data_IF_449922122873
#
_entry.id   IF_449922122873
#
_cell.length_a   1.000
_cell.length_b   1.000
_cell.length_c   1.000
_cell.angle_alpha   90.00
_cell.angle_beta   90.00
_cell.angle_gamma   90.00
#
_symmetry.space_group_name_H-M   'P 1'
#
loop_
_entity.id
_entity.type
_entity.pdbx_description
1 polymer ?
#
# COMPACT_ATOMS: atom_id res chain seq x y z
N UNK A 1 -1.46 19.40 8.89
CA UNK A 1 -0.77 18.18 8.76
C UNK A 1 -1.59 17.47 7.17
N UNK A 2 -0.77 17.48 6.25
CA UNK A 2 -1.25 17.08 4.76
C UNK A 2 -2.57 15.88 4.98
N UNK A 3 -3.80 16.41 4.53
CA UNK A 3 -4.85 15.64 4.58
C UNK A 3 -5.50 15.03 3.05
N UNK A 4 -5.64 14.21 2.69
CA UNK A 4 -6.65 13.91 0.84
C UNK A 4 -7.35 12.67 1.35
N UNK A 5 -8.53 13.14 1.11
CA UNK A 5 -9.96 12.07 0.64
C UNK A 5 -10.19 12.27 -0.85
N UNK A 6 -9.80 11.53 -1.52
CA UNK A 6 -10.69 10.95 -2.95
C UNK A 6 -11.16 10.29 -2.91
N UNK A 7 -11.96 10.02 -4.41
CA UNK A 7 -12.56 8.53 -4.36
C UNK A 7 -12.05 8.65 -6.05
N UNK A 8 -11.29 7.29 -6.11
CA UNK A 8 -11.10 7.15 -7.57
C UNK A 8 -11.69 5.76 -7.74
N UNK A 9 -11.10 5.68 -9.85
CA UNK A 9 -11.66 4.45 -9.97
C UNK A 9 -10.19 3.09 -9.80
N UNK A 10 -10.48 2.08 -9.99
CA UNK A 10 -9.18 1.20 -9.35
C UNK A 10 -10.02 0.34 -10.73
N UNK A 11 -8.94 -0.97 -11.10
CA UNK A 11 -9.22 -2.09 -11.94
C UNK A 11 -10.11 -2.90 -10.77
N UNK A 12 -10.62 -2.52 -9.43
CA UNK A 12 -11.37 -3.91 -8.94
C UNK A 12 -12.70 -2.47 -9.10
N UNK A 13 -12.84 -1.42 -9.04
CA UNK A 13 -14.06 -0.41 -9.23
C UNK A 13 -13.82 1.12 -8.25
N UNK A 14 -14.63 1.50 -7.85
CA UNK A 14 -14.38 2.41 -7.37
C UNK A 14 -13.99 2.54 -5.78
N UNK A 15 -13.04 3.26 -5.41
CA UNK A 15 -12.49 3.29 -4.17
C UNK A 15 -12.59 4.53 -3.52
N UNK A 16 -12.52 4.60 -1.78
CA UNK A 16 -12.02 6.18 -1.68
C UNK A 16 -10.83 5.84 -1.18
N UNK A 17 -10.03 6.51 -1.39
CA UNK A 17 -8.74 6.72 -0.88
C UNK A 17 -8.74 7.80 0.35
N UNK A 18 -8.07 7.67 1.33
CA UNK A 18 -7.98 8.65 2.39
C UNK A 18 -6.38 8.53 3.05
N UNK A 19 -5.37 9.71 2.65
CA UNK A 19 -3.94 9.57 3.07
C UNK A 19 -3.74 10.60 4.17
N UNK A 20 -3.83 10.81 5.16
CA UNK A 20 -3.59 11.36 6.66
C UNK A 20 -2.44 11.75 7.01
N UNK A 21 -1.55 12.79 6.80
CA UNK A 21 -0.10 12.53 7.39
C UNK A 21 0.46 12.33 6.27
N UNK A 22 1.72 12.42 6.57
CA UNK A 22 3.24 12.10 5.96
C UNK A 22 4.23 11.89 6.66
N UNK A 23 4.78 10.59 6.22
CA UNK A 23 6.65 10.36 7.18
C UNK A 23 7.63 11.82 6.37
N UNK A 24 8.21 12.01 7.04
CA UNK A 24 9.46 12.61 6.74
C UNK A 24 10.09 12.03 5.59
N UNK A 25 10.70 12.75 4.65
CA UNK A 25 11.79 11.83 3.76
C UNK A 25 11.78 13.33 2.44
N UNK A 26 12.25 12.78 1.09
CA UNK A 26 12.50 13.71 0.43
C UNK A 26 11.78 14.90 0.24
N UNK A 27 12.32 15.96 -0.65
CA UNK A 27 11.46 17.30 -0.39
C UNK A 27 10.17 17.07 -1.70
N UNK A 28 10.34 15.32 -2.80
CA UNK A 28 9.57 15.11 -3.65
C UNK A 28 8.24 15.10 -2.37
N UNK A 29 6.73 15.72 -3.34
CA UNK A 29 5.45 15.12 -3.34
C UNK A 29 5.27 13.87 -2.62
N UNK A 30 4.37 13.38 -1.31
CA UNK A 30 4.49 11.75 -0.84
C UNK A 30 3.09 11.66 -2.31
N UNK A 31 2.21 12.64 -2.95
CA UNK A 31 1.57 11.93 -3.79
C UNK A 31 1.30 13.11 -4.52
N UNK A 32 0.79 12.54 -6.13
CA UNK A 32 0.25 13.97 -6.97
C UNK A 32 -0.93 13.33 -7.64
N UNK A 33 -1.29 14.09 -8.11
CA UNK A 33 -2.63 14.24 -9.71
C UNK A 33 -1.78 14.06 -10.79
N UNK A 34 -1.58 13.01 -11.71
CA UNK A 34 -1.09 13.26 -12.72
C UNK A 34 -2.02 12.42 -14.25
N UNK A 35 -1.52 13.24 -15.52
CA UNK A 35 -2.01 12.87 -16.38
C UNK A 35 -1.45 11.61 -16.96
N UNK A 36 -2.31 11.13 -17.72
CA UNK A 36 -1.73 9.30 -18.38
C UNK A 36 -0.51 9.66 -18.71
N UNK A 37 -0.25 11.00 -19.78
CA UNK A 37 1.07 11.00 -20.37
C UNK A 37 1.72 11.71 -19.34
N UNK A 38 1.97 12.41 -18.22
CA UNK A 38 2.83 13.07 -17.40
C UNK A 38 3.46 12.17 -16.58
N UNK A 39 5.33 12.38 -16.55
CA UNK A 39 5.86 11.53 -16.29
C UNK A 39 5.73 11.40 -14.89
N UNK A 40 6.13 10.55 -13.99
CA UNK A 40 5.90 9.92 -12.56
C UNK A 40 7.30 10.83 -11.58
N UNK A 41 6.84 11.08 -10.38
CA UNK A 41 8.08 12.09 -9.81
C UNK A 41 9.02 10.91 -9.34
N UNK A 42 9.94 10.69 -9.40
CA UNK A 42 10.84 10.00 -8.33
C UNK A 42 10.24 9.56 -7.13
N UNK A 43 9.72 8.37 -6.25
CA UNK A 43 9.60 7.41 -5.64
C UNK A 43 10.40 6.50 -5.09
N UNK A 44 10.42 6.25 -4.09
CA UNK A 44 11.03 5.10 -3.71
C UNK A 44 10.25 3.57 -3.79
N UNK A 45 8.69 3.72 -2.72
CA UNK A 45 7.86 2.90 -3.80
C UNK A 45 6.48 3.20 -4.25
N UNK A 46 6.64 3.61 -5.73
CA UNK A 46 5.65 4.10 -6.35
C UNK A 46 4.20 2.99 -6.75
N UNK A 47 3.30 3.66 -6.12
CA UNK A 47 2.13 3.42 -6.29
C UNK A 47 0.94 4.24 -7.16
N UNK A 48 0.14 3.40 -8.15
CA UNK A 48 -1.12 4.67 -8.34
C UNK A 48 -2.21 3.79 -7.91
N UNK A 49 -3.11 4.46 -6.93
CA UNK A 49 -4.33 4.06 -6.38
C UNK A 49 -5.65 4.01 -6.96
N UNK A 50 -5.23 4.71 -7.98
CA UNK A 50 -6.87 4.59 -9.32
C UNK A 50 -6.85 5.98 -9.85
N UNK A 51 -7.89 6.24 -10.89
CA UNK A 51 -8.10 7.36 -11.62
C UNK A 51 -9.31 8.06 -11.61
N UNK A 52 -9.10 9.57 -11.28
CA UNK A 52 -10.36 9.97 -11.75
C UNK A 52 -10.24 11.22 -12.94
N UNK A 53 -11.17 10.85 -13.87
CA UNK A 53 -11.35 11.72 -15.14
C UNK A 53 -10.14 10.84 -16.00
N UNK A 54 -9.05 11.94 -15.84
CA UNK A 54 -7.97 11.83 -17.14
C UNK A 54 -6.73 11.67 -16.26
N UNK A 55 -7.04 12.56 -14.82
CA UNK A 55 -5.87 12.22 -13.70
C UNK A 55 -5.61 10.60 -12.92
N UNK A 56 -4.49 10.49 -12.66
CA UNK A 56 -4.53 8.73 -12.09
C UNK A 56 -3.76 9.80 -10.82
N UNK A 57 -4.16 9.40 -9.47
CA UNK A 57 -2.90 9.32 -8.03
C UNK A 57 -2.43 8.67 -7.95
N UNK A 58 -1.26 9.22 -7.65
CA UNK A 58 0.50 8.67 -7.81
C UNK A 58 0.74 8.55 -6.63
N UNK A 59 0.95 7.57 -5.25
CA UNK A 59 1.48 7.63 -4.07
C UNK A 59 3.31 7.26 -4.44
N UNK A 60 3.98 7.65 -3.34
CA UNK A 60 5.20 6.86 -2.78
C UNK A 60 5.04 6.19 -1.34
N UNK A 61 4.44 4.96 -1.28
CA UNK A 61 3.84 4.22 -0.45
C UNK A 61 5.11 4.12 0.54
N UNK A 62 6.24 4.54 0.33
CA UNK A 62 7.75 5.02 1.49
C UNK A 62 7.21 6.27 2.45
N UNK A 63 6.46 6.68 1.86
CA UNK A 63 6.10 7.83 2.42
C UNK A 63 4.85 7.78 3.71
N UNK A 64 4.33 6.34 3.55
CA UNK A 64 3.04 5.86 4.35
C UNK A 64 3.70 6.36 5.83
N UNK A 65 2.89 7.16 7.07
CA UNK A 65 3.31 7.11 8.62
C UNK A 65 3.58 5.57 9.04
N UNK A 66 2.75 4.40 9.29
CA UNK A 66 2.69 3.79 9.32
C UNK A 66 2.00 2.88 8.64
N UNK A 67 1.07 1.87 8.36
CA UNK A 67 0.69 1.49 7.70
C UNK A 67 -0.35 1.53 6.22
N UNK A 68 -0.58 0.34 5.24
CA UNK A 68 -1.21 1.14 3.84
C UNK A 68 -2.50 0.29 4.09
N UNK A 69 -3.62 0.55 4.61
CA UNK A 69 -4.89 -0.49 5.07
C UNK A 69 -6.10 -0.31 3.66
N UNK A 70 -6.13 -1.67 2.86
CA UNK A 70 -7.34 -1.91 1.82
C UNK A 70 -9.01 -2.61 2.89
N UNK A 71 -9.25 -1.58 2.91
CA UNK A 71 -10.95 -1.89 3.40
C UNK A 71 -12.01 -2.25 2.88
N UNK A 72 -12.99 -3.31 3.27
CA UNK A 72 -14.06 -3.05 2.11
C UNK A 72 -14.30 -5.10 2.33
N UNK A 73 -15.41 -5.42 1.95
CA UNK A 73 -15.17 -6.92 1.49
C UNK A 73 -14.28 -7.57 1.29
N UNK A 74 -13.96 -8.28 2.22
CA UNK A 74 -12.36 -9.38 2.23
C UNK A 74 -11.93 -9.72 0.41
N UNK A 75 -13.04 -9.94 -0.12
CA UNK A 75 -12.56 -10.36 -1.81
C UNK A 75 -12.15 -9.33 -2.29
N UNK A 76 -13.10 -8.44 -2.29
CA UNK A 76 -12.60 -7.02 -2.77
C UNK A 76 -10.91 -6.65 -2.45
N UNK A 77 -10.91 -6.27 -1.59
CA UNK A 77 -9.63 -6.24 -1.31
C UNK A 77 -8.27 -7.09 -1.40
N UNK A 78 -9.06 -8.39 -1.85
CA UNK A 78 -7.56 -9.22 -2.00
C UNK A 78 -7.62 -9.21 -3.15
N UNK A 79 -8.19 -8.69 -4.04
CA UNK A 79 -8.19 -8.45 -5.87
C UNK A 79 -7.76 -7.23 -5.39
N UNK A 80 -7.93 -5.91 -5.26
CA UNK A 80 -7.36 -4.68 -4.90
C UNK A 80 -5.80 -5.00 -4.88
N UNK A 81 -5.45 -5.27 -3.59
CA UNK A 81 -4.57 -5.99 -3.00
C UNK A 81 -3.36 -7.20 -4.11
N UNK A 82 -3.80 -7.89 -5.25
CA UNK A 82 -3.30 -8.33 -6.00
C UNK A 82 -3.30 -7.57 -7.35
N UNK A 83 -3.85 -6.43 -7.73
CA UNK A 83 -3.37 -5.27 -8.40
C UNK A 83 -2.21 -4.63 -7.93
N UNK A 84 -2.36 -4.42 -6.75
CA UNK A 84 -1.24 -3.15 -6.48
C UNK A 84 -0.05 -4.20 -6.18
N UNK A 85 -0.12 -4.95 -5.75
CA UNK A 85 1.35 -6.29 -5.84
C UNK A 85 1.77 -6.82 -7.16
N UNK A 86 1.32 -6.84 -8.42
CA UNK A 86 1.44 -6.56 -9.50
C UNK A 86 2.24 -5.16 -10.30
N UNK A 87 1.01 -4.14 -9.49
CA UNK A 87 1.90 -2.88 -10.08
C UNK A 87 3.49 -2.97 -9.69
N UNK A 88 3.36 -2.92 -7.86
CA UNK A 88 4.74 -2.85 -7.29
C UNK A 88 5.97 -3.66 -8.06
N UNK A 89 5.41 -5.19 -8.25
CA UNK A 89 6.29 -5.90 -8.80
C UNK A 89 6.78 -5.64 -10.18
N UNK A 90 5.67 -5.32 -11.06
CA UNK A 90 6.58 -4.40 -12.47
C UNK A 90 7.55 -3.24 -12.28
N UNK A 91 7.16 -2.24 -11.20
CA UNK A 91 8.50 -1.97 -11.12
C UNK A 91 9.40 -1.64 -10.27
N UNK A 92 9.66 -3.16 -10.04
CA UNK A 92 11.25 -3.39 -9.49
C UNK A 92 10.96 -3.65 -8.20
N UNK A 93 10.28 -3.33 -7.55
CA UNK A 93 9.54 -2.89 -5.40
C UNK A 93 9.22 -4.53 -5.45
N UNK A 94 10.42 -5.22 -4.32
CA UNK A 94 9.97 -6.57 -3.73
C UNK A 94 8.75 -6.87 -3.16
N UNK A 95 8.00 -7.79 -3.26
CA UNK A 95 6.56 -7.88 -2.80
C UNK A 95 6.52 -9.40 -2.39
N UNK A 96 6.42 -9.32 -0.92
CA UNK A 96 6.12 -10.43 0.22
C UNK A 96 4.71 -10.33 0.43
N UNK A 97 4.06 -11.91 0.55
CA UNK A 97 2.92 -11.99 0.79
C UNK A 97 3.06 -13.02 2.38
N UNK A 98 2.07 -12.45 3.56
CA UNK A 98 2.14 -13.59 4.96
C UNK A 98 0.68 -14.34 4.55
N UNK A 99 1.21 -15.49 4.76
CA UNK A 99 0.03 -16.35 4.50
C UNK A 99 -0.77 -16.68 3.29
N UNK A 100 -2.08 -16.67 3.31
CA UNK A 100 -2.82 -16.81 2.24
C UNK A 100 -3.90 -15.09 2.03
N UNK A 101 -2.80 -14.28 1.91
CA UNK A 101 -3.68 -12.71 2.14
C UNK A 101 -4.28 -12.33 0.93
N UNK A 102 -3.93 -12.79 -0.19
CA UNK A 102 -3.90 -12.84 -1.32
C UNK A 102 -5.46 -13.83 -2.07
N UNK A 103 -5.67 -14.71 -1.12
CA UNK A 103 -6.61 -16.08 -1.36
C UNK A 103 -5.97 -16.72 -3.05
N UNK A 104 -6.61 -17.65 -3.68
CA UNK A 104 -6.45 -17.84 -5.09
C UNK A 104 -5.53 -17.02 -5.97
N UNK A 105 -6.02 -15.64 -5.58
CA UNK A 105 -5.20 -14.86 -6.30
C UNK A 105 -3.67 -15.00 -6.62
N UNK A 106 -3.03 -15.63 -7.48
CA UNK A 106 -1.38 -15.94 -7.50
C UNK A 106 -0.85 -14.16 -8.25
N UNK A 107 -0.12 -13.70 -7.38
CA UNK A 107 0.85 -12.82 -8.50
C UNK A 107 2.50 -13.13 -8.37
N UNK A 108 3.00 -13.74 -9.79
CA UNK A 108 3.96 -13.67 -10.38
C UNK A 108 4.95 -12.75 -9.51
N UNK A 109 6.38 -13.19 -9.21
CA UNK A 109 7.02 -12.40 -8.55
C UNK A 109 7.15 -12.17 -7.49
N UNK A 110 5.34 -12.34 -6.09
CA UNK A 110 5.38 -12.37 -5.11
C UNK A 110 6.20 -13.44 -4.55
N UNK A 111 7.39 -12.85 -3.25
CA UNK A 111 7.38 -14.08 -2.18
C UNK A 111 6.60 -14.40 -1.03
N UNK A 112 6.49 -15.36 -0.81
CA UNK A 112 5.99 -16.12 0.06
C UNK A 112 6.19 -15.89 1.87
N UNK A 113 5.73 -15.96 2.55
CA UNK A 113 6.15 -15.60 3.85
C UNK A 113 4.92 -16.20 5.06
N UNK A 114 5.46 -16.84 6.24
CA UNK A 114 4.73 -18.05 6.83
C UNK A 114 4.55 -16.91 7.79
N UNK A 115 5.13 -15.68 8.02
CA UNK A 115 4.96 -14.27 9.30
C UNK A 115 5.46 -13.27 8.91
N UNK A 116 4.89 -12.39 9.86
CA UNK A 116 5.87 -11.03 9.61
C UNK A 116 7.28 -11.29 9.68
N UNK A 117 8.39 -10.89 9.05
CA UNK A 117 9.46 -10.71 8.95
C UNK A 117 10.28 -9.73 10.11
N UNK A 118 11.12 -9.77 10.99
CA UNK A 118 12.01 -9.38 11.48
C UNK A 118 12.42 -8.44 10.33
N UNK A 119 13.25 -6.82 11.50
CA UNK A 119 13.76 -5.50 10.07
C UNK A 119 14.63 -6.14 10.16
N UNK A 120 15.74 -7.56 10.69
CA UNK A 120 16.99 -7.87 9.75
C UNK A 120 16.79 -8.85 9.09
N UNK A 121 15.46 -9.65 8.77
CA UNK A 121 15.14 -10.02 7.86
C UNK A 121 15.01 -9.65 6.72
N UNK A 122 14.78 -8.40 6.64
CA UNK A 122 14.51 -7.48 5.16
C UNK A 122 15.34 -7.88 4.29
N UNK A 123 14.95 -7.29 2.96
CA UNK A 123 15.84 -7.23 1.61
C UNK A 123 16.80 -5.74 2.05
N UNK A 124 17.85 -5.43 1.29
CA UNK A 124 17.94 -4.33 1.10
C UNK A 124 17.35 -3.15 0.75
N UNK A 125 16.81 -3.73 -0.82
CA UNK A 125 16.16 -2.75 -1.47
C UNK A 125 14.91 -2.86 -1.40
N UNK A 126 14.30 -1.69 -1.34
CA UNK A 126 12.35 -1.49 -1.24
C UNK A 126 11.79 -2.64 -1.15
N UNK A 127 10.66 -2.78 -0.31
CA UNK A 127 9.71 -3.88 -0.28
C UNK A 127 8.07 -3.20 0.24
N UNK A 128 7.01 -4.18 0.10
CA UNK A 128 6.04 -4.17 0.53
C UNK A 128 5.68 -5.63 0.82
N UNK A 129 4.98 -5.55 1.95
CA UNK A 129 4.78 -6.84 2.90
C UNK A 129 2.66 -6.98 3.29
N UNK A 130 2.20 -7.87 2.27
CA UNK A 130 0.66 -7.63 2.45
C UNK A 130 0.60 -9.13 3.48
N UNK A 131 -0.99 -8.50 4.34
CA UNK A 131 -0.86 -9.30 5.29
C UNK A 131 -2.89 -8.86 5.06
N UNK A 132 -3.26 -10.25 5.64
CA UNK A 132 -4.88 -10.58 5.78
C UNK A 132 -4.74 -10.33 7.68
N UNK A 133 -4.92 -8.42 7.62
CA UNK A 133 -5.64 -8.38 8.95
C UNK A 133 -3.58 -8.12 9.24
N UNK A 134 -3.92 -7.72 11.24
CA UNK A 134 -2.35 -7.88 11.84
C UNK A 134 -3.03 -8.67 13.01
N UNK A 135 -1.99 -9.69 13.26
CA UNK A 135 -1.53 -11.03 13.91
C UNK A 135 -1.80 -10.14 15.67
N UNK A 136 -3.14 -10.99 16.34
CA UNK A 136 -3.12 -10.45 17.56
C UNK A 136 -1.80 -10.12 18.10
N UNK A 137 -1.63 -9.28 18.87
CA UNK A 137 -0.52 -8.77 19.35
C UNK A 137 0.77 -8.13 18.44
N UNK A 138 0.81 -8.48 17.39
CA UNK A 138 1.69 -7.79 16.59
C UNK A 138 1.39 -6.46 16.16
N UNK A 139 0.45 -5.54 16.58
CA UNK A 139 0.29 -4.28 15.90
C UNK A 139 1.20 -2.95 15.88
N UNK A 140 1.64 -3.05 16.95
CA UNK A 140 2.80 -2.42 17.78
C UNK A 140 4.62 -2.26 16.35
N UNK A 141 4.49 -3.91 16.58
CA UNK A 141 5.78 -4.36 15.75
C UNK A 141 5.82 -4.11 13.73
N UNK A 142 4.63 -3.99 13.52
CA UNK A 142 4.39 -3.90 12.11
C UNK A 142 4.77 -2.47 12.14
N UNK A 143 3.61 -1.29 12.81
CA UNK A 143 4.19 -0.27 12.55
C UNK A 143 5.40 0.31 13.06
N UNK A 144 6.45 -0.43 13.48
CA UNK A 144 7.66 -0.45 14.09
C UNK A 144 8.54 -0.61 12.90
N UNK A 145 8.20 -1.61 12.14
CA UNK A 145 8.56 -1.85 10.85
C UNK A 145 9.11 -0.59 10.01
N UNK A 146 7.89 0.19 9.16
CA UNK A 146 8.53 1.55 8.71
C UNK A 146 9.31 2.22 9.28
N UNK A 147 8.93 2.67 10.92
CA UNK A 147 9.76 3.08 11.35
C UNK A 147 11.39 2.80 11.14
N UNK A 148 11.52 1.27 11.89
CA UNK A 148 12.56 0.28 11.86
C UNK A 148 13.65 0.75 10.44
N UNK A 149 12.93 0.64 9.24
CA UNK A 149 13.36 0.55 7.53
C UNK A 149 13.32 1.91 7.37
N UNK A 150 12.61 3.15 7.95
CA UNK A 150 12.73 4.66 7.69
C UNK A 150 11.83 4.51 6.10
N UNK A 151 10.73 3.94 6.32
CA UNK A 151 9.75 3.78 5.11
C UNK A 151 10.35 2.98 3.51
N UNK A 152 11.26 1.89 4.10
CA UNK A 152 12.40 1.03 2.96
C UNK A 152 11.24 -0.36 2.50
N UNK A 153 10.25 -0.49 3.84
CA UNK A 153 9.09 -1.40 4.15
C UNK A 153 8.32 -1.11 4.10
N UNK A 154 7.19 -1.31 3.64
CA UNK A 154 5.56 -0.78 3.78
C UNK A 154 4.74 -1.96 3.93
N UNK A 155 4.41 -2.16 4.95
CA UNK A 155 3.13 -3.28 5.61
C UNK A 155 1.68 -2.52 4.98
N UNK A 156 1.51 -3.53 3.41
CA UNK A 156 0.20 -3.47 3.50
C UNK A 156 -1.39 -4.40 3.66
N UNK A 157 -2.08 -4.13 4.47
CA UNK A 157 -2.71 -4.98 5.35
C UNK A 157 -4.43 -4.38 5.07
N UNK A 158 -4.39 -6.01 4.59
CA UNK A 158 -6.15 -6.23 4.23
C UNK A 158 -6.79 -5.97 5.40
N UNK A 159 -8.10 -5.46 5.67
CA UNK A 159 -9.12 -5.92 6.90
C UNK A 159 -8.92 -4.21 7.45
N UNK A 160 -9.67 -4.26 8.30
CA UNK A 160 -9.70 -2.90 8.94
C UNK A 160 -8.43 -2.51 10.30
N UNK A 161 -7.33 -1.88 10.65
CA UNK A 161 -6.57 -1.29 11.33
C UNK A 161 -7.03 0.00 12.43
N UNK A 162 -7.18 -0.21 13.42
CA UNK A 162 -7.54 1.17 14.34
C UNK A 162 -6.38 2.08 14.04
N UNK A 163 -6.50 3.48 13.85
CA UNK A 163 -5.74 4.19 13.76
C UNK A 163 -4.92 4.26 11.97
N UNK A 164 -5.35 3.72 11.31
CA UNK A 164 -4.52 3.60 10.05
C UNK A 164 -4.75 4.89 9.15
N UNK A 165 -3.37 5.62 9.23
CA UNK A 165 -3.37 6.65 8.51
C UNK A 165 -4.23 6.90 6.69
N UNK A 166 -2.89 5.85 6.15
CA UNK A 166 -3.64 5.90 5.01
C UNK A 166 -4.37 4.59 4.30
N UNK A 167 -5.15 4.73 4.03
CA UNK A 167 -5.86 3.67 3.74
C UNK A 167 -7.06 3.96 2.22
N UNK A 168 -7.17 2.81 1.51
CA UNK A 168 -8.36 2.57 0.37
C UNK A 168 -9.59 1.62 0.66
N UNK A 169 -10.64 2.36 0.62
CA UNK A 169 -11.68 1.61 0.83
C UNK A 169 -12.15 1.51 -0.55
N UNK A 170 -12.93 0.08 -0.38
CA UNK A 170 -13.67 -0.37 -1.13
C UNK A 170 -14.79 -0.27 -1.34
N UNK A 171 -15.41 -0.29 -2.80
CA UNK A 171 -16.85 0.30 -2.45
C UNK A 171 -17.05 1.58 -2.67
N UNK A 172 -18.62 2.28 -2.79
CA UNK A 172 -18.98 3.30 -2.62
C UNK A 172 -18.91 4.03 -1.85
N UNK A 173 -17.75 5.05 -2.06
CA UNK A 173 -18.00 5.98 -0.63
C UNK A 173 -19.21 6.57 -0.35
N UNK A 174 -19.36 6.60 0.76
CA UNK A 174 -20.74 7.55 1.40
C UNK A 174 -20.40 8.29 1.50
#
# INVERSE_FOLDING_TARGET
MPYVRADVTSEVGPILVRLAGTATGPTTPPYAWLAETEPAPSATVPLVLGSKGPWRLHVDLSRTPDVFTLVGAEEDCRRLAATYARQLSAGGVDVAVVGDALGAGIVDGCRRLESFPEPDDLPADPCVIISAGLPEGTGAEVRGLVTATRGRCVPMLIGQVADGRWSAQVGPGD
#
